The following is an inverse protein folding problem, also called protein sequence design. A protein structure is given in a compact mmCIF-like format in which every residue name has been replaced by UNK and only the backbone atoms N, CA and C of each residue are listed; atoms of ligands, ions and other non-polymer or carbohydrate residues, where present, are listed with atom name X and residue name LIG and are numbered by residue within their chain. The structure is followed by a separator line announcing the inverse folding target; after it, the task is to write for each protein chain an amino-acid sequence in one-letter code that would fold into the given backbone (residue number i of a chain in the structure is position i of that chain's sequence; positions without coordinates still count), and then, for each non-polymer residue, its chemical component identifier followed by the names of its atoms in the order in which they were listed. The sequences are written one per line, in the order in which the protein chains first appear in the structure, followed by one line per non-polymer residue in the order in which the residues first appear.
data_IF_234025293377
#
_entry.id   IF_234025293377
#
_cell.length_a   1.000
_cell.length_b   1.000
_cell.length_c   1.000
_cell.angle_alpha   90.00
_cell.angle_beta   90.00
_cell.angle_gamma   90.00
#
_symmetry.space_group_name_H-M   'P 1'
#
loop_
_entity.id
_entity.type
_entity.pdbx_description
1 polymer ?
#
# COMPACT_ATOMS: atom_id res chain seq x y z
N UNK A 1 -7.26 -5.42 -23.93
CA UNK A 1 -7.84 -4.03 -22.97
C UNK A 1 -6.56 -4.24 -21.34
N UNK A 2 -5.37 -2.99 -22.22
CA UNK A 2 -4.26 -2.92 -20.61
C UNK A 2 -5.29 -2.80 -19.47
N UNK A 3 -5.49 -3.84 -18.71
CA UNK A 3 -6.22 -3.21 -17.37
C UNK A 3 -4.86 -2.47 -16.47
N UNK A 4 -4.69 -1.27 -16.69
CA UNK A 4 -3.32 -0.71 -16.49
C UNK A 4 -3.36 -1.00 -15.18
N UNK A 5 -2.33 -1.40 -14.48
CA UNK A 5 -1.93 -0.93 -12.98
C UNK A 5 -1.94 -0.28 -12.50
N UNK A 6 -2.38 1.19 -12.52
CA UNK A 6 -3.03 2.28 -12.29
C UNK A 6 -4.04 2.18 -11.89
N UNK A 7 -4.81 1.33 -12.04
CA UNK A 7 -6.60 0.89 -11.88
C UNK A 7 -6.74 0.11 -11.22
N UNK A 8 -5.49 -1.04 -10.79
CA UNK A 8 -5.37 -2.23 -10.09
C UNK A 8 -4.98 -1.38 -8.63
N UNK A 9 -3.83 -0.24 -9.04
CA UNK A 9 -3.41 0.82 -7.43
C UNK A 9 -4.46 1.67 -7.27
N UNK A 10 -5.42 1.80 -7.68
CA UNK A 10 -6.45 2.38 -7.47
C UNK A 10 -8.05 1.45 -6.90
N UNK A 11 -7.77 0.91 -7.20
CA UNK A 11 -8.63 0.14 -5.82
C UNK A 11 -8.13 -0.68 -4.93
N UNK A 12 -6.84 -0.78 -4.95
CA UNK A 12 -6.23 -1.35 -3.84
C UNK A 12 -6.17 -0.46 -2.51
N UNK A 13 -5.73 1.69 -3.48
CA UNK A 13 -6.40 2.04 -2.53
C UNK A 13 -7.21 2.74 -1.56
N UNK A 14 -8.21 2.53 -2.63
CA UNK A 14 -9.60 2.84 -2.54
C UNK A 14 -9.99 1.73 -1.31
N UNK A 15 -9.61 0.54 -1.54
CA UNK A 15 -10.06 -0.76 -0.58
C UNK A 15 -9.53 -0.65 0.98
N UNK A 16 -8.33 -0.09 0.64
CA UNK A 16 -7.47 -0.01 1.85
C UNK A 16 -7.61 1.38 2.60
N UNK A 17 -8.48 2.34 2.04
CA UNK A 17 -8.47 3.68 2.56
C UNK A 17 -10.11 3.33 3.23
N UNK A 18 -10.80 2.74 2.83
CA UNK A 18 -12.37 2.79 2.97
C UNK A 18 -12.38 1.44 4.60
N UNK A 19 -11.54 0.60 4.01
CA UNK A 19 -11.16 -0.63 5.23
C UNK A 19 -10.37 -0.03 6.53
N UNK A 20 -9.15 0.92 6.08
CA UNK A 20 -8.81 1.76 7.83
C UNK A 20 -9.79 2.70 8.44
N UNK A 21 -10.06 3.35 7.51
CA UNK A 21 -11.37 4.44 8.07
C UNK A 21 -12.45 3.92 8.83
N UNK A 22 -12.90 2.78 7.93
CA UNK A 22 -13.96 2.30 8.76
C UNK A 22 -13.31 1.77 10.13
N UNK A 23 -12.31 0.67 10.68
CA UNK A 23 -11.90 0.11 11.73
C UNK A 23 -11.73 1.20 12.08
N UNK A 24 -10.97 2.21 11.81
CA UNK A 24 -10.99 3.01 13.12
C UNK A 24 -12.03 3.79 13.81
N UNK A 25 -12.90 3.81 12.54
CA UNK A 25 -14.51 4.86 12.96
C UNK A 25 -14.97 3.26 14.64
N UNK A 26 -14.70 2.29 13.90
CA UNK A 26 -14.92 1.35 15.13
C UNK A 26 -14.69 1.50 16.50
N UNK A 27 -13.51 1.99 16.53
CA UNK A 27 -12.82 1.78 17.77
C UNK A 27 -11.77 0.57 17.98
N UNK A 28 -11.26 0.19 17.02
CA UNK A 28 -10.43 -1.35 16.27
C UNK A 28 -9.12 -0.67 16.13
N UNK A 29 -8.52 0.62 16.84
CA UNK A 29 -7.48 1.20 16.01
C UNK A 29 -6.37 0.37 15.93
N UNK A 30 -5.98 -0.84 16.41
CA UNK A 30 -4.92 -1.93 15.79
C UNK A 30 -5.17 -2.33 14.82
N UNK A 31 -6.25 -2.46 14.90
CA UNK A 31 -6.59 -3.64 13.27
C UNK A 31 -7.13 -2.56 12.20
N UNK A 32 -6.74 -1.59 12.68
CA UNK A 32 -7.17 -0.05 11.23
C UNK A 32 -5.79 -0.17 10.98
N UNK A 33 -5.00 0.12 11.90
CA UNK A 33 -3.38 -0.08 11.34
C UNK A 33 -2.69 -0.88 10.69
N UNK A 34 -3.02 -2.04 11.05
CA UNK A 34 -2.77 -3.15 10.41
C UNK A 34 -3.36 -3.34 9.04
N UNK A 35 -4.78 -3.05 8.78
CA UNK A 35 -5.15 -2.98 7.40
C UNK A 35 -4.21 -2.02 6.10
N UNK A 36 -4.04 -0.93 6.62
CA UNK A 36 -3.49 0.07 6.40
C UNK A 36 -2.25 0.15 6.17
N UNK A 37 -1.47 -1.35 7.20
CA UNK A 37 0.30 -1.21 6.75
C UNK A 37 0.00 -2.57 5.45
N UNK A 38 -1.01 -3.63 5.55
CA UNK A 38 -1.32 -4.65 4.47
C UNK A 38 -1.27 -3.67 2.95
N UNK A 39 -1.99 -2.84 3.17
CA UNK A 39 -2.12 -1.99 2.37
C UNK A 39 -1.05 -1.79 1.41
N UNK A 40 -0.56 -0.98 2.26
CA UNK A 40 0.42 -0.24 1.68
C UNK A 40 1.38 -1.26 1.62
N UNK A 41 1.98 -2.48 2.12
CA UNK A 41 2.68 -3.24 1.32
C UNK A 41 2.46 -3.99 0.47
N UNK A 42 1.22 -4.02 -0.29
CA UNK A 42 0.34 -3.97 -1.00
C UNK A 42 0.88 -3.48 -2.40
N UNK A 43 0.52 -2.03 -2.34
CA UNK A 43 1.07 -0.86 -2.86
C UNK A 43 2.33 -1.03 -3.20
N UNK A 44 3.56 -1.52 -2.11
CA UNK A 44 4.51 -1.43 -2.79
C UNK A 44 5.18 -2.56 -3.76
N UNK A 45 4.53 -3.83 -3.76
CA UNK A 45 4.07 -4.84 -4.10
C UNK A 45 3.69 -4.99 -5.91
N UNK A 46 3.00 -3.91 -6.11
CA UNK A 46 2.45 -3.36 -7.16
C UNK A 46 3.23 -2.15 -7.79
N UNK A 47 4.16 -1.46 -7.25
CA UNK A 47 4.89 -0.45 -7.58
C UNK A 47 6.47 -1.18 -8.06
N UNK A 48 6.88 -2.64 -7.25
CA UNK A 48 8.07 -3.05 -8.06
C UNK A 48 7.55 -4.16 -9.38
N UNK A 49 6.26 -4.62 -9.27
CA UNK A 49 5.59 -5.27 -10.67
C UNK A 49 5.56 -3.77 -11.61
N UNK A 50 5.24 -2.93 -11.76
CA UNK A 50 5.21 -1.80 -12.32
C UNK A 50 6.54 -1.40 -12.70
N UNK A 51 7.72 -1.71 -11.68
CA UNK A 51 8.94 -1.14 -12.22
C UNK A 51 9.45 -2.12 -13.31
N UNK A 52 9.22 -3.33 -13.12
CA UNK A 52 9.97 -4.63 -14.09
C UNK A 52 8.88 -4.21 -15.48
N UNK A 53 7.75 -3.94 -15.55
CA UNK A 53 7.02 -3.47 -16.35
C UNK A 53 7.87 -2.59 -17.22
N UNK A 54 8.46 -1.14 -16.86
CA UNK A 54 8.78 0.25 -17.17
C UNK A 54 10.34 -0.37 -17.93
N UNK A 55 10.82 -1.67 -17.29
CA UNK A 55 12.28 -1.96 -17.37
C UNK A 55 12.35 -2.63 -18.48
N UNK A 56 11.21 -3.62 -18.96
CA UNK A 56 10.94 -4.12 -20.19
C UNK A 56 10.25 -3.05 -21.10
N UNK A 57 10.29 -1.91 -20.71
CA UNK A 57 9.16 -1.24 -21.93
C UNK A 57 7.78 -1.41 -22.07
N UNK A 58 6.99 -2.20 -21.72
CA UNK A 58 6.11 -1.99 -21.26
C UNK A 58 4.95 -1.04 -20.68
N UNK A 59 5.73 -0.08 -19.66
CA UNK A 59 4.96 0.59 -18.87
C UNK A 59 5.39 2.27 -19.32
N UNK A 60 4.70 3.03 -19.51
CA UNK A 60 4.36 4.33 -19.84
C UNK A 60 5.61 5.32 -18.65
N UNK A 61 4.92 4.73 -17.88
CA UNK A 61 5.74 5.03 -16.80
C UNK A 61 7.21 5.15 -16.32
N UNK A 62 8.15 5.85 -15.99
CA UNK A 62 9.10 5.70 -15.67
C UNK A 62 9.90 5.33 -14.49
N UNK A 63 10.66 3.93 -14.72
CA UNK A 63 11.05 3.54 -13.63
C UNK A 63 11.35 3.72 -12.12
N UNK A 64 11.60 4.75 -11.95
CA UNK A 64 12.22 5.77 -11.09
C UNK A 64 10.91 6.22 -10.10
N UNK A 65 9.91 6.16 -10.81
CA UNK A 65 8.63 7.20 -9.82
C UNK A 65 8.18 5.27 -9.48
N UNK A 66 8.15 4.47 -9.64
CA UNK A 66 7.97 3.37 -8.98
C UNK A 66 8.41 2.91 -8.10
N UNK A 67 9.67 3.29 -8.29
CA UNK A 67 10.84 2.68 -7.04
C UNK A 67 10.69 3.92 -6.04
N UNK A 68 10.18 5.02 -6.33
CA UNK A 68 9.89 6.07 -4.96
C UNK A 68 8.85 5.92 -4.42
N UNK A 69 8.09 5.58 -5.08
CA UNK A 69 6.26 5.42 -4.47
C UNK A 69 6.40 3.73 -4.26
N UNK A 70 7.33 3.28 -4.28
CA UNK A 70 7.06 1.61 -3.80
C UNK A 70 8.39 1.81 -2.35
N UNK A 71 9.48 2.65 -2.17
CA UNK A 71 9.90 3.07 -0.71
C UNK A 71 8.88 3.56 -0.21
N UNK A 72 8.13 4.46 -0.61
CA UNK A 72 6.94 5.53 0.51
C UNK A 72 6.10 4.56 0.56
N UNK A 73 5.43 3.39 0.05
CA UNK A 73 4.82 2.47 0.45
C UNK A 73 5.39 1.66 1.69
N UNK A 74 6.54 1.26 1.20
CA UNK A 74 7.19 0.36 2.41
C UNK A 74 7.43 0.70 3.22
N UNK A 75 7.70 2.26 3.95
CA UNK A 75 8.23 3.19 5.06
C UNK A 75 6.07 3.11 5.96
N UNK A 76 5.97 3.34 5.09
CA UNK A 76 4.50 3.53 5.49
C UNK A 76 3.84 2.14 5.89
N UNK A 77 4.37 0.98 5.40
CA UNK A 77 4.19 -0.53 5.86
C UNK A 77 4.54 -0.17 6.94
N UNK A 78 5.57 0.04 7.02
CA UNK A 78 6.64 -0.34 8.21
C UNK A 78 5.87 0.53 9.51
N UNK A 79 5.89 1.56 9.20
CA UNK A 79 5.33 2.57 10.38
C UNK A 79 3.92 1.64 10.69
N UNK A 80 2.82 1.70 10.12
CA UNK A 80 1.70 1.33 10.67
C UNK A 80 1.34 -0.20 11.40
N UNK A 81 2.30 -1.16 10.51
CA UNK A 81 2.79 -2.33 11.08
C UNK A 81 3.26 -2.57 12.79
N UNK A 82 4.36 -1.53 12.81
CA UNK A 82 4.52 -1.16 14.11
C UNK A 82 3.85 -0.73 14.65
N UNK A 83 2.96 0.18 14.50
CA UNK A 83 2.39 1.14 15.42
C UNK A 83 0.92 0.18 15.94
N UNK A 84 0.25 -0.91 14.94
CA UNK A 84 -0.24 -1.78 14.95
C UNK A 84 -0.51 -3.03 16.23
N UNK A 85 1.20 -3.38 16.12
CA UNK A 85 1.68 -4.06 16.99
C UNK A 85 2.22 -4.11 18.38
N UNK A 86 2.09 -2.41 18.94
CA UNK A 86 2.05 -2.10 19.77
C UNK A 86 0.78 -1.33 20.53
N UNK A 87 0.49 -1.40 19.77
CA UNK A 87 -1.29 -1.08 20.63
C UNK A 87 -2.30 -2.10 20.59
N UNK A 88 -1.87 -3.52 19.99
CA UNK A 88 -2.05 -5.12 20.14
C UNK A 88 -1.06 -5.61 21.80
N UNK A 89 0.08 -5.05 22.11
CA UNK A 89 0.63 -5.19 23.39
C UNK A 89 0.07 -4.65 24.20
N UNK A 90 -0.68 -3.78 24.15
CA UNK A 90 -1.38 -2.68 25.17
C UNK A 90 0.37 -1.31 25.54
N UNK A 91 0.80 -0.98 24.78
CA UNK A 91 1.95 -0.07 24.54
C UNK A 91 0.98 1.34 24.12
#
# INVERSE_FOLDING_TARGET
MAVGTRTVLALLGGVVLTAGVYLHATGRESTGYAVMALGFATAAGWAFLGMELARMGRAQTPERTYLSGAMAAVTLAMYFGMRARALAKGE
#
